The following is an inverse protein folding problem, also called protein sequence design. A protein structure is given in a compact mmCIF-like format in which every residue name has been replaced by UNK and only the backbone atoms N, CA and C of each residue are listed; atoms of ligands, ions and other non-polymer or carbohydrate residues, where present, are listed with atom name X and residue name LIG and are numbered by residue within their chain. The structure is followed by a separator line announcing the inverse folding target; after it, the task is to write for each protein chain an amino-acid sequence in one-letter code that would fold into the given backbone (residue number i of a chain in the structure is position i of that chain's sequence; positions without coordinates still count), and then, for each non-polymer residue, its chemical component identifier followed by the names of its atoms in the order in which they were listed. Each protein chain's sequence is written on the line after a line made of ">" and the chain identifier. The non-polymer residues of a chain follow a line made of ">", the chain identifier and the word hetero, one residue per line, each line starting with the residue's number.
data_IF_049586212166
#
_entry.id   IF_049586212166
#
_cell.length_a   1.000
_cell.length_b   1.000
_cell.length_c   1.000
_cell.angle_alpha   90.00
_cell.angle_beta   90.00
_cell.angle_gamma   90.00
#
_symmetry.space_group_name_H-M   'P 1'
#
loop_
_entity.id
_entity.type
_entity.pdbx_description
1 polymer ?
#
# COMPACT_ATOMS: atom_id res chain seq x y z
N UNK A 1 -21.98 -13.30 5.59
CA UNK A 1 -20.60 -12.66 4.52
C UNK A 1 -20.69 -10.86 4.10
N UNK A 2 -20.20 -10.48 5.18
CA UNK A 2 -20.22 -9.12 5.14
C UNK A 2 -19.19 -8.55 3.97
N UNK A 3 -18.81 -8.63 2.96
CA UNK A 3 -18.48 -8.07 2.15
C UNK A 3 -18.43 -6.50 1.85
N UNK A 4 -17.46 -5.73 2.74
CA UNK A 4 -17.44 -4.34 3.44
C UNK A 4 -16.69 -4.12 2.04
N UNK A 5 -17.36 -2.63 1.45
CA UNK A 5 -16.28 -1.46 0.36
C UNK A 5 -16.34 -0.51 0.99
N UNK A 6 -15.74 -0.54 2.71
CA UNK A 6 -15.08 0.83 3.15
C UNK A 6 -13.77 -0.22 3.02
N UNK A 7 -12.34 0.00 2.47
CA UNK A 7 -10.83 -0.10 2.48
C UNK A 7 -10.42 0.46 3.65
N UNK A 8 -10.20 -0.19 4.45
CA UNK A 8 -9.67 0.43 5.84
C UNK A 8 -8.35 -0.82 5.74
N UNK A 9 -7.37 -1.02 4.68
CA UNK A 9 -6.71 -2.19 4.32
C UNK A 9 -5.10 -1.70 4.94
N UNK A 10 -4.85 -0.20 4.56
CA UNK A 10 -3.60 0.29 4.57
C UNK A 10 -3.64 1.06 6.05
N UNK A 11 -2.83 0.48 7.39
CA UNK A 11 -2.75 1.64 8.32
C UNK A 11 -2.55 2.65 7.76
N UNK A 12 -3.05 4.24 8.45
CA UNK A 12 -2.84 5.96 8.23
C UNK A 12 -1.75 5.55 8.92
N UNK A 13 -0.87 4.98 9.34
CA UNK A 13 -0.27 5.45 10.26
C UNK A 13 1.74 3.98 9.94
N UNK A 14 0.98 3.76 8.60
CA UNK A 14 2.09 2.67 7.83
C UNK A 14 3.48 3.65 7.52
N UNK A 15 4.31 3.12 8.70
CA UNK A 15 5.47 3.35 7.39
C UNK A 15 6.05 2.98 6.06
N UNK A 16 5.53 3.35 5.04
CA UNK A 16 5.65 2.77 3.74
C UNK A 16 7.18 2.76 3.16
N UNK A 17 8.09 3.40 4.23
CA UNK A 17 9.99 3.26 3.51
C UNK A 17 10.50 2.06 3.69
N UNK A 18 9.99 1.58 4.62
CA UNK A 18 10.59 -0.10 5.04
C UNK A 18 9.61 -1.31 4.31
N UNK A 19 10.80 -2.03 3.39
CA UNK A 19 10.02 -3.19 3.15
C UNK A 19 9.42 -4.34 3.92
N UNK A 20 9.96 -4.51 4.75
CA UNK A 20 9.80 -4.87 6.04
C UNK A 20 8.25 -4.89 6.54
N UNK A 21 7.76 -3.58 6.52
CA UNK A 21 6.05 -3.23 6.68
C UNK A 21 5.15 -2.99 5.85
N UNK A 22 5.61 -3.24 4.47
CA UNK A 22 4.85 -3.41 3.36
C UNK A 22 4.89 -4.99 2.87
N UNK A 23 5.17 -5.59 3.15
CA UNK A 23 5.49 -7.18 3.00
C UNK A 23 4.35 -7.79 3.31
N UNK A 24 4.30 -7.71 4.54
CA UNK A 24 2.86 -8.34 5.12
C UNK A 24 1.63 -8.22 4.49
N UNK A 25 1.85 -6.72 3.79
CA UNK A 25 0.60 -6.38 3.27
C UNK A 25 0.10 -6.68 1.87
N UNK A 26 1.48 -7.02 1.14
CA UNK A 26 1.58 -7.63 0.00
C UNK A 26 1.51 -9.10 0.09
N UNK A 27 1.83 -9.76 0.88
CA UNK A 27 1.29 -11.01 1.36
C UNK A 27 -0.14 -11.74 1.38
N UNK A 28 -0.66 -10.58 2.56
CA UNK A 28 -1.96 -10.97 2.63
C UNK A 28 -2.99 -11.22 1.20
N UNK A 29 -2.58 -9.63 0.34
CA UNK A 29 -3.48 -10.10 -0.58
C UNK A 29 -2.73 -11.03 -2.01
N UNK A 30 -1.72 -11.62 -1.92
CA UNK A 30 -1.44 -12.42 -3.00
C UNK A 30 -2.25 -14.13 -2.24
N UNK A 31 -1.81 -14.05 -1.16
CA UNK A 31 -2.92 -15.73 -0.43
C UNK A 31 -4.20 -15.57 0.02
N UNK A 32 -4.89 -14.06 -0.81
CA UNK A 32 -6.00 -14.03 -0.24
C UNK A 32 -6.97 -15.02 -1.40
N UNK A 33 -7.88 -15.77 -0.88
CA UNK A 33 -9.03 -16.53 -1.59
C UNK A 33 -9.96 -15.99 -2.26
N UNK A 34 -10.25 -15.91 -3.83
CA UNK A 34 -11.52 -14.72 -4.24
C UNK A 34 -12.30 -16.20 -4.57
N UNK A 35 -13.53 -16.21 -3.48
CA UNK A 35 -14.79 -16.43 -3.47
C UNK A 35 -15.89 -16.04 -4.62
N UNK A 36 -15.87 -14.68 -5.32
CA UNK A 36 -16.87 -14.22 -5.42
C UNK A 36 -16.73 -12.81 -6.19
N UNK A 37 -17.46 -12.30 -7.17
CA UNK A 37 -17.01 -10.88 -8.29
C UNK A 37 -16.58 -9.30 -7.02
N UNK A 38 -17.16 -9.66 -5.72
CA UNK A 38 -17.19 -8.50 -4.98
C UNK A 38 -15.86 -8.92 -4.28
N UNK A 39 -15.71 -9.95 -3.97
CA UNK A 39 -14.32 -10.35 -3.40
C UNK A 39 -12.90 -9.76 -4.36
N UNK A 40 -13.34 -9.89 -5.72
CA UNK A 40 -12.07 -9.22 -6.42
C UNK A 40 -12.05 -8.11 -6.51
N UNK A 41 -13.06 -6.88 -6.74
CA UNK A 41 -13.12 -5.38 -6.58
C UNK A 41 -12.75 -5.30 -5.31
N UNK A 42 -12.88 -5.92 -3.94
CA UNK A 42 -12.32 -5.30 -2.67
C UNK A 42 -10.64 -5.95 -2.40
N UNK A 43 -10.47 -6.81 -3.63
CA UNK A 43 -8.58 -7.03 -3.65
C UNK A 43 -7.80 -5.86 -4.60
N UNK A 44 -8.33 -5.22 -5.63
CA UNK A 44 -8.36 -4.38 -6.22
C UNK A 44 -8.23 -2.99 -5.43
N UNK A 45 -9.34 -2.61 -5.39
CA UNK A 45 -9.12 -0.89 -3.96
C UNK A 45 -8.25 -1.19 -2.85
N UNK A 46 -8.09 -2.53 -2.50
CA UNK A 46 -6.76 -2.74 -1.02
C UNK A 46 -5.68 -2.72 -2.02
N UNK A 47 -5.38 -3.43 -2.73
CA UNK A 47 -4.15 -2.96 -3.58
C UNK A 47 -3.93 -1.61 -3.81
N UNK A 48 -4.95 -1.00 -4.75
CA UNK A 48 -4.79 0.42 -5.58
C UNK A 48 -4.42 1.32 -4.42
N UNK A 49 -5.14 1.02 -2.87
CA UNK A 49 -4.61 1.84 -1.83
C UNK A 49 -3.37 1.57 -1.38
N UNK A 50 -2.94 0.27 -1.11
CA UNK A 50 -1.42 0.16 -0.54
C UNK A 50 -0.27 0.49 -1.65
N UNK A 51 -0.31 0.40 -3.01
CA UNK A 51 0.47 0.84 -3.93
C UNK A 51 0.30 2.69 -4.22
N UNK A 52 -0.65 3.08 -3.81
CA UNK A 52 -0.78 4.65 -3.34
C UNK A 52 0.09 5.13 -2.34
N UNK A 53 0.02 4.22 -1.46
CA UNK A 53 1.28 4.76 0.13
C UNK A 53 2.00 4.54 -0.56
N UNK A 54 2.61 3.57 -0.81
CA UNK A 54 3.86 2.99 -1.18
C UNK A 54 4.40 4.33 -2.23
N UNK A 55 3.81 4.31 -3.24
CA UNK A 55 4.23 5.46 -4.45
C UNK A 55 4.66 7.03 -3.32
N UNK A 56 3.50 7.14 -2.11
CA UNK A 56 3.78 8.56 -1.99
C UNK A 56 5.11 8.63 -1.05
N UNK A 57 5.06 7.51 0.10
CA UNK A 57 6.98 7.17 0.15
C UNK A 57 7.81 7.52 0.02
N UNK A 58 7.87 6.59 -1.48
CA UNK A 58 8.97 6.99 -2.68
C UNK A 58 8.73 8.78 -3.40
N UNK A 59 7.27 9.17 -3.28
CA UNK A 59 8.10 10.51 -3.61
C UNK A 59 8.22 11.57 -2.72
N UNK A 60 8.36 11.41 -1.75
CA UNK A 60 8.33 12.21 -0.02
C UNK A 60 10.45 11.60 0.08
N UNK A 61 10.24 10.60 0.03
CA UNK A 61 12.23 10.45 -0.19
C UNK A 61 12.85 10.62 -1.16
N UNK A 62 12.03 11.59 -2.53
CA UNK A 62 12.85 11.50 -3.65
C UNK A 62 12.65 13.16 -3.36
N UNK A 63 11.87 13.58 -2.80
CA UNK A 63 11.96 15.15 -2.51
C UNK A 63 13.04 15.42 -1.55
N UNK A 64 13.50 14.37 -0.78
CA UNK A 64 14.26 14.50 0.73
C UNK A 64 15.24 14.44 0.14
N UNK A 65 15.76 13.81 -0.86
CA UNK A 65 16.81 13.07 -1.36
C UNK A 65 17.09 14.21 -2.44
N UNK A 66 16.74 15.28 -3.01
CA UNK A 66 16.85 15.93 -3.75
C UNK A 66 17.13 17.45 -3.39
N UNK A 67 16.57 17.76 -1.89
CA UNK A 67 17.23 18.39 -1.22
C UNK A 67 18.60 18.57 -0.92
N UNK A 68 19.46 17.65 -1.47
CA UNK A 68 20.46 17.36 -0.46
C UNK A 68 21.89 17.41 -1.76
N UNK A 69 20.93 17.86 -3.01
CA UNK A 69 22.29 17.79 -4.40
C UNK A 69 23.28 18.90 -4.37
N UNK A 70 23.15 19.66 -3.96
CA UNK A 70 23.84 21.07 -3.33
C UNK A 70 24.93 21.42 -2.40
N UNK A 71 25.18 20.16 -1.81
CA UNK A 71 25.90 19.91 -0.82
C UNK A 71 27.92 19.23 -1.05
N UNK A 72 28.25 20.28 -2.49
CA UNK A 72 29.58 20.54 -2.72
C UNK A 72 29.95 21.88 -3.02
#
# INVERSE_FOLDING_TARGET
>A
MSCSTESDFVPADLDAHEWSNLEPLYRSLVDRKLNCANCLKGLILDRSELDAAASEAMANLYIETTRHADDE
#
